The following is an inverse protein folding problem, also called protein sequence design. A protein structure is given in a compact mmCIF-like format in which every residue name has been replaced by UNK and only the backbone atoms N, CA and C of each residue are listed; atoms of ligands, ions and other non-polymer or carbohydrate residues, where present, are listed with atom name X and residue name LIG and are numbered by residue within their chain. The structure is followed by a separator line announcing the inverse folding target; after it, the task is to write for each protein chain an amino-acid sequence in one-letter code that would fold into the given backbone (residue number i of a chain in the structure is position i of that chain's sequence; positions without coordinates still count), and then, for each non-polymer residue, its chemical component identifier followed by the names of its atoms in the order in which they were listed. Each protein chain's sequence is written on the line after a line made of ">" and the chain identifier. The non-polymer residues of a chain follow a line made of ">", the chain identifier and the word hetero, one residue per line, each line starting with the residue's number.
data_IF_377945079477
#
_entry.id   IF_377945079477
#
_cell.length_a   1.000
_cell.length_b   1.000
_cell.length_c   1.000
_cell.angle_alpha   90.00
_cell.angle_beta   90.00
_cell.angle_gamma   90.00
#
_symmetry.space_group_name_H-M   'P 1'
#
loop_
_entity.id
_entity.type
_entity.pdbx_description
1 polymer ?
#
# COMPACT_ATOMS: atom_id res chain seq x y z
N UNK A 1 -7.59 -25.68 17.37
CA UNK A 1 -8.19 -24.08 17.11
C UNK A 1 -6.61 -23.64 16.46
N UNK A 2 -7.07 -23.48 14.70
CA UNK A 2 -6.13 -23.21 13.86
C UNK A 2 -5.53 -21.63 14.54
N UNK A 3 -4.20 -22.20 14.18
CA UNK A 3 -3.44 -21.12 14.76
C UNK A 3 -3.43 -19.72 14.15
N UNK A 4 -3.72 -18.44 14.74
CA UNK A 4 -4.09 -17.03 14.06
C UNK A 4 -3.20 -16.76 13.08
N UNK A 5 -1.55 -16.99 13.48
CA UNK A 5 -0.57 -16.68 12.66
C UNK A 5 -0.29 -17.37 11.41
N UNK A 6 -0.84 -18.83 11.43
CA UNK A 6 -1.47 -19.03 10.06
C UNK A 6 -2.42 -18.64 9.38
N UNK A 7 -3.63 -18.53 10.20
CA UNK A 7 -5.05 -18.07 9.13
C UNK A 7 -4.50 -17.02 8.80
N UNK A 8 -3.74 -15.71 9.68
CA UNK A 8 -2.92 -14.47 8.92
C UNK A 8 -1.99 -14.63 7.95
N UNK A 9 -1.06 -15.63 7.53
CA UNK A 9 -0.29 -16.38 6.85
C UNK A 9 -0.45 -16.80 5.86
N UNK A 10 -1.58 -17.42 5.71
CA UNK A 10 -2.30 -18.62 4.62
C UNK A 10 -3.39 -17.00 3.79
N UNK A 11 -4.01 -15.89 4.59
CA UNK A 11 -4.68 -15.51 3.82
C UNK A 11 -4.04 -14.23 3.10
N UNK A 12 -2.53 -13.60 3.79
CA UNK A 12 -1.83 -12.94 3.14
C UNK A 12 -1.18 -13.47 1.70
N UNK A 13 -0.83 -15.15 1.60
CA UNK A 13 0.00 -16.04 0.56
C UNK A 13 -1.68 -15.96 -0.66
N UNK A 14 -3.01 -15.80 -0.02
CA UNK A 14 -3.73 -16.05 -1.36
C UNK A 14 -3.69 -14.26 -2.18
N UNK A 15 -2.81 -13.22 -1.81
CA UNK A 15 -2.64 -12.17 -2.77
C UNK A 15 -1.70 -11.77 -2.20
N UNK A 16 -0.51 -12.49 -3.21
CA UNK A 16 0.72 -12.33 -3.20
C UNK A 16 1.44 -10.73 -3.59
N UNK A 17 2.29 -9.91 -2.98
CA UNK A 17 2.74 -8.90 -4.26
C UNK A 17 1.42 -7.72 -4.13
N UNK A 18 0.47 -7.85 -3.19
CA UNK A 18 -0.33 -6.78 -2.50
C UNK A 18 -0.85 -6.63 -1.59
N UNK A 19 -0.79 -5.04 -0.91
CA UNK A 19 -0.34 -5.08 0.19
C UNK A 19 -2.40 -4.70 1.09
N UNK A 20 -1.90 -5.12 1.95
CA UNK A 20 -3.61 -5.45 2.79
C UNK A 20 -3.69 -4.57 3.75
N UNK A 21 -4.82 -4.12 4.90
CA UNK A 21 -4.76 -3.29 5.49
C UNK A 21 -5.08 -4.08 6.70
N UNK A 22 -4.44 -4.04 7.85
CA UNK A 22 -4.33 -4.81 9.08
C UNK A 22 -5.80 -4.94 9.52
N UNK A 23 -6.28 -4.03 10.12
CA UNK A 23 -8.07 -3.44 10.43
C UNK A 23 -8.99 -4.45 9.38
N UNK A 24 -8.63 -4.47 8.09
CA UNK A 24 -9.58 -4.71 7.40
C UNK A 24 -9.62 -6.84 7.54
N UNK A 25 -8.07 -7.06 7.40
CA UNK A 25 -7.65 -8.37 8.01
C UNK A 25 -8.41 -8.71 8.81
N UNK A 26 -8.07 -8.38 10.15
CA UNK A 26 -8.88 -8.53 11.32
C UNK A 26 -10.26 -8.72 11.10
N UNK A 27 -10.98 -7.62 11.06
CA UNK A 27 -12.80 -7.92 10.38
C UNK A 27 -13.33 -9.15 9.28
N UNK A 28 -11.96 -9.25 8.52
CA UNK A 28 -12.07 -10.49 7.76
C UNK A 28 -12.64 -11.56 8.09
N UNK A 29 -11.26 -11.67 9.08
CA UNK A 29 -10.93 -13.33 9.75
C UNK A 29 -11.52 -13.35 11.45
N UNK A 30 -12.79 -11.86 11.93
CA UNK A 30 -13.21 -11.73 13.45
C UNK A 30 -12.03 -12.14 14.14
N UNK A 31 -11.06 -11.76 14.32
CA UNK A 31 -10.11 -11.42 14.98
C UNK A 31 -10.25 -10.09 15.99
N UNK A 32 -10.07 -10.45 17.49
CA UNK A 32 -9.86 -9.09 18.46
C UNK A 32 -8.98 -8.27 18.13
N UNK A 33 -8.83 -7.16 18.37
CA UNK A 33 -7.51 -6.25 18.62
C UNK A 33 -6.20 -6.32 19.39
N UNK A 34 -6.31 -7.21 20.35
CA UNK A 34 -4.79 -7.33 21.23
C UNK A 34 -4.42 -8.87 20.92
N UNK A 35 -5.43 -9.39 19.99
CA UNK A 35 -4.82 -10.90 19.31
C UNK A 35 -4.03 -10.16 17.80
N UNK A 36 -4.77 -9.75 17.50
CA UNK A 36 -4.16 -9.09 15.91
C UNK A 36 -2.70 -8.75 15.94
N UNK A 37 -2.49 -7.82 17.28
CA UNK A 37 -1.16 -6.77 17.38
C UNK A 37 -0.28 -8.01 17.66
N UNK A 38 -0.42 -8.70 18.66
CA UNK A 38 0.37 -10.34 18.90
C UNK A 38 1.11 -11.09 17.54
N UNK A 39 -0.20 -11.66 16.77
CA UNK A 39 -0.68 -12.34 15.79
C UNK A 39 0.32 -11.59 14.26
N UNK A 40 0.35 -10.23 13.76
CA UNK A 40 1.08 -10.13 13.27
C UNK A 40 2.57 -9.52 13.26
N UNK A 41 2.65 -8.83 14.68
CA UNK A 41 4.38 -9.29 15.04
C UNK A 41 4.68 -10.45 15.06
N UNK A 42 4.41 -11.87 15.33
CA UNK A 42 4.92 -12.90 15.06
C UNK A 42 4.96 -13.21 13.86
N UNK A 43 4.12 -12.61 12.57
CA UNK A 43 4.14 -13.07 11.58
C UNK A 43 5.17 -12.37 10.34
N UNK A 44 5.85 -10.91 11.19
CA UNK A 44 6.90 -10.34 10.96
C UNK A 44 8.32 -11.04 10.72
N UNK A 45 8.23 -11.98 12.27
CA UNK A 45 9.04 -13.10 12.14
C UNK A 45 9.43 -13.71 10.98
N UNK A 46 8.29 -14.28 10.29
CA UNK A 46 8.66 -15.07 9.01
C UNK A 46 8.93 -14.35 8.12
N UNK A 47 9.63 -15.35 6.68
CA UNK A 47 10.58 -14.80 6.03
C UNK A 47 9.19 -14.73 4.69
N UNK A 48 9.42 -13.47 3.89
CA UNK A 48 8.33 -13.02 2.98
C UNK A 48 7.53 -12.05 3.52
N UNK A 49 7.04 -11.69 4.95
CA UNK A 49 6.17 -10.82 5.14
C UNK A 49 7.16 -9.61 5.64
N UNK A 50 6.10 -8.58 5.22
CA UNK A 50 6.81 -7.05 5.06
C UNK A 50 5.94 -6.38 5.99
N UNK A 51 6.35 -5.68 6.98
CA UNK A 51 5.43 -4.30 7.55
C UNK A 51 5.50 -3.13 6.88
N UNK A 52 4.54 -2.54 6.25
CA UNK A 52 5.02 -1.29 5.63
C UNK A 52 4.23 -0.02 6.43
N UNK A 53 3.87 -0.48 7.38
CA UNK A 53 3.50 1.20 8.23
C UNK A 53 2.23 0.96 7.98
N UNK A 54 1.74 2.27 8.42
CA UNK A 54 -0.01 2.41 8.47
C UNK A 54 -0.81 1.63 8.52
N UNK A 55 -0.29 0.21 9.12
CA UNK A 55 -1.05 -0.60 9.47
C UNK A 55 -1.64 -1.39 8.49
N UNK A 56 -0.09 -1.34 7.38
CA UNK A 56 -0.44 -2.40 5.85
C UNK A 56 1.24 -3.53 6.66
N UNK A 57 0.70 -4.55 5.30
CA UNK A 57 1.61 -5.61 5.41
C UNK A 57 1.53 -5.83 3.93
N UNK A 58 2.27 -6.74 3.68
CA UNK A 58 2.33 -7.44 2.38
C UNK A 58 3.01 -8.98 2.54
N UNK A 59 2.82 -9.60 1.64
CA UNK A 59 3.72 -11.15 1.52
C UNK A 59 4.29 -10.79 0.18
N UNK A 60 5.49 -10.88 -0.15
CA UNK A 60 6.00 -11.19 -1.46
C UNK A 60 7.62 -11.45 -1.00
N UNK A 61 8.07 -12.00 -2.01
CA UNK A 61 9.50 -12.51 -2.38
C UNK A 61 10.37 -11.67 -3.11
N UNK A 62 9.78 -10.06 -3.25
CA UNK A 62 10.58 -9.54 -3.85
C UNK A 62 10.79 -8.43 -2.43
N UNK A 63 12.18 -8.05 -1.90
CA UNK A 63 11.83 -7.02 -1.21
C UNK A 63 12.08 -5.64 -1.98
N UNK A 64 12.50 -5.55 -3.09
CA UNK A 64 12.35 -4.23 -3.97
C UNK A 64 10.99 -4.00 -3.92
N UNK A 65 9.92 -4.38 -4.16
CA UNK A 65 8.62 -4.58 -3.98
C UNK A 65 8.35 -3.70 -2.53
N UNK A 66 8.44 -4.65 -1.26
CA UNK A 66 8.06 -3.94 -0.21
C UNK A 66 8.62 -3.07 -0.49
N UNK A 67 10.03 -2.26 -0.04
CA UNK A 67 10.71 -0.90 0.00
C UNK A 67 9.88 0.08 -0.99
N UNK A 68 9.44 -0.24 -2.12
CA UNK A 68 8.74 0.71 -3.22
C UNK A 68 7.56 0.97 -2.74
N UNK A 69 6.45 -0.02 -1.49
CA UNK A 69 5.74 0.08 -1.23
C UNK A 69 5.31 0.48 0.25
N UNK A 70 6.89 0.88 0.87
CA UNK A 70 6.95 1.47 2.02
C UNK A 70 7.15 3.36 1.55
N UNK A 71 8.52 3.03 0.03
CA UNK A 71 8.76 4.16 -0.41
C UNK A 71 7.38 5.31 -1.01
N UNK A 72 6.81 5.00 -1.63
CA UNK A 72 5.29 5.22 -2.45
C UNK A 72 4.70 5.97 -1.46
N UNK A 73 4.92 5.42 -0.18
CA UNK A 73 3.86 6.56 0.80
C UNK A 73 4.41 7.94 0.75
N UNK A 74 5.92 8.28 0.90
CA UNK A 74 6.26 9.43 0.90
C UNK A 74 6.46 10.07 -0.48
N UNK A 75 6.43 9.31 -1.97
CA UNK A 75 6.72 9.60 -3.24
C UNK A 75 5.59 8.93 -4.07
N UNK A 76 4.53 9.91 -3.81
CA UNK A 76 3.39 9.11 -4.41
C UNK A 76 3.43 9.28 -5.97
N UNK A 77 4.67 9.89 -6.82
CA UNK A 77 4.64 9.94 -8.38
C UNK A 77 5.53 9.31 -9.04
N UNK A 78 6.14 7.94 -8.24
CA UNK A 78 7.10 7.61 -8.83
C UNK A 78 6.36 5.90 -9.36
N UNK A 79 6.79 5.35 -10.46
CA UNK A 79 6.88 3.87 -10.79
C UNK A 79 7.80 2.65 -9.83
N UNK A 80 7.35 1.46 -9.90
CA UNK A 80 7.92 1.07 -9.40
C UNK A 80 9.61 0.63 -10.19
N UNK A 81 9.56 0.59 -11.36
CA UNK A 81 10.74 0.56 -12.27
C UNK A 81 12.15 1.79 -12.09
N UNK A 82 11.33 2.58 -11.80
CA UNK A 82 12.19 4.26 -11.66
C UNK A 82 12.68 4.00 -9.97
N UNK A 83 11.65 3.42 -8.85
CA UNK A 83 11.97 2.86 -7.55
C UNK A 83 13.65 2.22 -8.06
N UNK A 84 13.66 1.12 -8.85
CA UNK A 84 14.66 0.07 -8.47
C UNK A 84 16.08 0.67 -9.57
N UNK A 85 15.28 1.71 -10.55
CA UNK A 85 16.76 2.46 -11.23
C UNK A 85 17.29 3.43 -10.55
N UNK A 86 16.40 4.05 -10.24
CA UNK A 86 17.28 5.12 -8.73
C UNK A 86 17.29 4.59 -7.17
N UNK A 87 16.95 3.58 -6.55
CA UNK A 87 17.50 3.13 -5.32
C UNK A 87 18.11 3.66 -4.47
N UNK A 88 19.46 3.48 -4.73
CA UNK A 88 20.76 3.85 -4.04
C UNK A 88 20.68 5.20 -4.19
N UNK A 89 20.20 6.21 -4.54
CA UNK A 89 19.83 7.46 -4.86
C UNK A 89 18.46 8.52 -4.17
N UNK A 90 17.50 8.13 -3.52
CA UNK A 90 16.76 8.56 -3.09
C UNK A 90 16.44 9.91 -2.91
N UNK A 91 16.93 10.84 -2.78
CA UNK A 91 17.25 12.17 -3.13
C UNK A 91 16.86 12.35 -4.60
N UNK A 92 17.39 11.44 -5.47
CA UNK A 92 16.60 11.62 -7.19
C UNK A 92 15.09 11.27 -6.73
N UNK A 93 14.54 10.32 -6.55
CA UNK A 93 13.42 9.73 -6.25
C UNK A 93 12.32 11.21 -5.69
N UNK A 94 12.59 11.67 -4.53
CA UNK A 94 12.25 12.37 -3.99
C UNK A 94 11.58 13.58 -4.91
N UNK A 95 12.90 14.01 -5.63
CA UNK A 95 12.74 15.08 -6.40
C UNK A 95 11.81 15.05 -7.63
N UNK A 96 12.02 13.91 -8.16
CA UNK A 96 11.03 13.33 -9.22
C UNK A 96 9.49 13.57 -8.85
N UNK A 97 9.31 12.94 -7.92
CA UNK A 97 8.47 12.97 -6.85
C UNK A 97 7.35 14.44 -7.13
N UNK A 98 8.40 15.27 -6.72
CA UNK A 98 7.50 16.62 -5.99
C UNK A 98 7.61 17.14 -7.58
N UNK A 99 8.59 17.22 -8.44
CA UNK A 99 8.56 17.84 -10.16
C UNK A 99 7.35 17.42 -10.70
N UNK A 100 6.87 16.28 -10.17
CA UNK A 100 5.82 15.85 -11.02
C UNK A 100 4.35 16.18 -10.30
N UNK A 101 4.55 16.33 -9.15
CA UNK A 101 3.54 16.43 -8.42
C UNK A 101 2.90 18.12 -8.77
N UNK A 102 3.86 19.19 -8.91
CA UNK A 102 4.26 20.66 -9.12
C UNK A 102 3.71 20.21 -10.44
N UNK A 103 4.09 19.38 -11.50
CA UNK A 103 3.61 19.98 -12.61
C UNK A 103 2.06 19.54 -13.12
N UNK A 104 1.42 18.47 -12.59
CA UNK A 104 0.11 17.93 -12.39
C UNK A 104 -0.63 19.49 -11.56
N UNK A 105 -0.13 19.61 -10.66
CA UNK A 105 -0.88 20.94 -9.99
C UNK A 105 -0.99 22.00 -11.13
N UNK A 106 0.20 22.61 -12.11
CA UNK A 106 -0.04 23.59 -12.81
C UNK A 106 -0.64 22.86 -14.37
N UNK A 107 -0.85 21.80 -13.99
CA UNK A 107 -1.84 21.48 -15.59
C UNK A 107 -3.18 21.24 -15.29
N UNK A 108 -4.04 22.47 -15.35
CA UNK A 108 -5.01 23.13 -15.19
C UNK A 108 -6.37 22.30 -15.61
N UNK A 109 -6.02 21.95 -16.98
CA UNK A 109 -6.79 20.96 -17.82
C UNK A 109 -7.27 19.61 -17.28
N UNK A 110 -6.00 19.02 -16.79
CA UNK A 110 -6.11 17.69 -16.29
C UNK A 110 -6.60 18.26 -14.93
N UNK A 111 -6.57 19.02 -13.72
CA UNK A 111 -7.33 19.23 -12.65
C UNK A 111 -8.62 19.26 -13.16
N UNK A 112 -9.65 19.89 -14.24
CA UNK A 112 -10.45 20.29 -14.37
C UNK A 112 -10.86 19.02 -14.43
N UNK A 113 -10.22 18.02 -15.73
CA UNK A 113 -10.72 16.65 -16.20
C UNK A 113 -11.17 15.61 -14.93
N UNK A 114 -9.85 15.69 -13.67
CA UNK A 114 -9.85 14.73 -12.41
C UNK A 114 -11.60 15.38 -11.85
N UNK A 115 -11.51 16.52 -11.60
CA UNK A 115 -12.72 17.38 -11.14
C UNK A 115 -13.74 16.79 -11.56
N UNK A 116 -14.15 16.93 -12.80
CA UNK A 116 -15.59 16.59 -13.79
C UNK A 116 -15.48 15.06 -13.22
N UNK A 117 -14.51 14.00 -13.27
CA UNK A 117 -14.51 12.81 -13.38
C UNK A 117 -14.74 12.40 -11.95
N UNK A 118 -14.60 12.79 -10.51
CA UNK A 118 -14.91 12.58 -9.31
C UNK A 118 -16.38 12.99 -9.09
N UNK A 119 -16.79 14.58 -9.67
CA UNK A 119 -18.36 14.67 -9.71
C UNK A 119 -19.20 13.57 -10.16
N UNK A 120 -18.75 13.28 -11.33
CA UNK A 120 -19.48 11.99 -12.49
C UNK A 120 -19.53 10.75 -10.97
N UNK A 121 -18.62 10.30 -10.78
CA UNK A 121 -18.34 8.95 -9.55
C UNK A 121 -19.19 9.30 -8.30
N UNK A 122 -19.10 10.29 -7.87
CA UNK A 122 -20.20 11.10 -6.77
C UNK A 122 -21.45 11.12 -6.96
N UNK A 123 -21.74 11.73 -8.75
CA UNK A 123 -23.31 11.53 -8.41
C UNK A 123 -23.55 10.01 -9.25
N UNK A 124 -22.69 8.75 -9.60
CA UNK A 124 -23.27 7.58 -9.51
C UNK A 124 -23.38 6.65 -8.24
N UNK A 125 -23.03 7.32 -7.21
CA UNK A 125 -23.48 6.40 -5.95
C UNK A 125 -24.30 6.81 -5.34
N UNK A 126 -25.42 7.79 -5.87
CA UNK A 126 -26.72 8.44 -5.37
C UNK A 126 -27.76 8.25 -6.11
N UNK A 127 -27.89 6.27 -6.18
CA UNK A 127 -29.25 5.66 -6.25
C UNK A 127 -29.67 5.37 -5.08
N UNK A 128 -30.87 6.23 -4.44
CA UNK A 128 -32.32 5.67 -3.33
C UNK A 128 -32.79 4.53 -3.91
#
# INVERSE_FOLDING_TARGET
>A
MTDEVEMLARRLRETPDMPMFIPDLASELGLTEPRMARGVSDLMKRDGFFDLGNNRLIFTGNSDLAAFEIFRTAALHISFEEFVHYRDQPHILMRLSRDREVACRMDTEKMLQNSIREKERTRGNTVF
#
